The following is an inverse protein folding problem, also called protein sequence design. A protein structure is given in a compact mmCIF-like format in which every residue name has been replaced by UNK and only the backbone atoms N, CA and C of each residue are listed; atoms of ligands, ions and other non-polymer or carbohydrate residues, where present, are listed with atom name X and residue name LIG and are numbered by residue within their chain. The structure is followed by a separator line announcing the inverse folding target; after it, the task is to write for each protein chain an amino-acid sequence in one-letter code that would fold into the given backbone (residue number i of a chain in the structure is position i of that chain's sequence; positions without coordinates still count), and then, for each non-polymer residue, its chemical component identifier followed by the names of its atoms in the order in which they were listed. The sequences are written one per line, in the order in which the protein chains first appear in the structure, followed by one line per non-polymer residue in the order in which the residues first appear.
data_IF_942386178320
#
_entry.id   IF_942386178320
#
_cell.length_a   1.000
_cell.length_b   1.000
_cell.length_c   1.000
_cell.angle_alpha   90.00
_cell.angle_beta   90.00
_cell.angle_gamma   90.00
#
_symmetry.space_group_name_H-M   'P 1'
#
loop_
_entity.id
_entity.type
_entity.pdbx_description
1 polymer ?
#
# COMPACT_ATOMS: atom_id res chain seq x y z
N UNK A 1 6.43 -17.92 -16.41
CA UNK A 1 6.24 -19.25 -16.21
C UNK A 1 4.91 -19.04 -15.45
N UNK A 2 3.80 -19.59 -15.96
CA UNK A 2 1.91 -19.77 -15.27
C UNK A 2 2.33 -21.25 -14.71
N UNK A 3 2.53 -21.26 -13.52
CA UNK A 3 1.97 -22.74 -12.73
C UNK A 3 0.87 -23.16 -13.38
N UNK A 4 0.73 -24.48 -13.63
CA UNK A 4 -0.47 -25.35 -14.37
C UNK A 4 -1.77 -25.30 -13.45
N UNK A 5 -2.35 -24.33 -13.66
CA UNK A 5 -3.91 -23.99 -13.38
C UNK A 5 -4.67 -25.67 -13.49
N UNK A 6 -3.96 -26.44 -13.01
CA UNK A 6 -4.68 -27.81 -12.98
C UNK A 6 -5.91 -28.09 -12.10
N UNK A 7 -6.40 -27.35 -11.65
CA UNK A 7 -7.94 -27.09 -10.86
C UNK A 7 -8.49 -25.84 -10.31
N UNK A 8 -8.93 -24.99 -11.35
CA UNK A 8 -9.10 -23.62 -10.41
C UNK A 8 -10.42 -23.69 -9.60
N UNK A 9 -9.62 -23.73 -8.58
CA UNK A 9 -10.64 -23.86 -7.49
C UNK A 9 -11.35 -22.37 -7.01
N UNK A 10 -12.48 -21.55 -7.19
CA UNK A 10 -12.90 -20.27 -7.12
C UNK A 10 -12.09 -19.98 -5.86
N UNK A 11 -11.70 -18.71 -5.88
CA UNK A 11 -11.31 -18.31 -4.70
C UNK A 11 -12.73 -17.55 -4.06
N UNK A 12 -12.73 -18.16 -2.89
CA UNK A 12 -13.62 -17.64 -1.93
C UNK A 12 -12.80 -17.16 -1.10
N UNK A 13 -13.08 -15.80 -0.63
CA UNK A 13 -11.97 -14.81 0.10
C UNK A 13 -12.89 -13.66 1.10
N UNK A 14 -12.54 -13.85 2.26
CA UNK A 14 -12.57 -12.96 3.15
C UNK A 14 -11.79 -11.68 3.30
N UNK A 15 -11.59 -10.53 3.93
CA UNK A 15 -10.94 -9.77 4.06
C UNK A 15 -11.01 -9.24 5.70
N UNK A 16 -9.55 -8.99 6.30
CA UNK A 16 -9.63 -8.69 7.56
C UNK A 16 -9.67 -7.35 7.71
N UNK A 17 -11.03 -6.86 8.78
CA UNK A 17 -10.73 -5.28 8.61
C UNK A 17 -9.75 -4.47 8.96
N UNK A 18 -9.21 -3.41 8.75
CA UNK A 18 -7.93 -2.58 8.92
C UNK A 18 -7.55 -2.44 10.59
N UNK A 19 -8.13 -3.18 11.32
CA UNK A 19 -7.56 -3.16 12.86
C UNK A 19 -7.83 -4.47 13.57
N UNK A 20 -8.44 -5.85 12.52
CA UNK A 20 -8.54 -7.12 12.83
C UNK A 20 -7.19 -8.18 12.47
N UNK A 21 -5.92 -7.66 12.48
CA UNK A 21 -4.88 -8.22 12.22
C UNK A 21 -3.37 -7.42 12.68
N UNK A 22 -3.60 -6.78 13.62
CA UNK A 22 -2.79 -5.98 14.13
C UNK A 22 -1.55 -6.57 15.10
N UNK A 23 -1.85 -7.53 15.46
CA UNK A 23 -0.99 -8.45 16.28
C UNK A 23 -1.42 -10.14 16.01
N UNK A 24 -0.08 -10.67 16.64
CA UNK A 24 -0.01 -12.22 16.79
C UNK A 24 -1.41 -13.11 16.99
N UNK A 25 -1.42 -12.23 18.21
CA UNK A 25 -3.04 -12.97 18.91
C UNK A 25 -3.93 -12.28 18.21
N UNK A 26 -4.21 -11.80 17.47
CA UNK A 26 -5.92 -11.51 16.40
C UNK A 26 -5.26 -11.89 15.32
N UNK A 27 -4.07 -12.65 14.76
CA UNK A 27 -4.11 -13.26 13.67
C UNK A 27 -4.39 -14.82 13.99
N UNK A 28 -4.20 -15.70 15.44
CA UNK A 28 -4.21 -16.65 15.75
C UNK A 28 -5.63 -16.84 16.32
N UNK A 29 -6.16 -15.93 16.44
CA UNK A 29 -7.96 -16.00 16.46
C UNK A 29 -8.76 -15.80 15.47
N UNK A 30 -8.42 -15.37 14.61
CA UNK A 30 -9.28 -14.85 12.79
C UNK A 30 -8.83 -15.88 12.40
N UNK A 31 -7.67 -16.84 12.03
CA UNK A 31 -7.67 -17.30 10.88
C UNK A 31 -8.42 -18.56 11.11
N UNK A 32 -8.17 -19.38 12.04
CA UNK A 32 -9.08 -20.89 12.43
C UNK A 32 -10.25 -19.92 12.34
N UNK A 33 -11.41 -18.60 12.22
CA UNK A 33 -12.49 -18.75 12.14
C UNK A 33 -12.81 -18.44 10.44
N UNK A 34 -11.93 -18.03 9.73
CA UNK A 34 -11.91 -17.60 8.40
C UNK A 34 -11.60 -19.36 7.57
N UNK A 35 -10.81 -20.11 8.09
CA UNK A 35 -11.34 -21.50 7.58
C UNK A 35 -12.22 -22.33 7.76
N UNK A 36 -12.97 -21.73 9.08
CA UNK A 36 -14.58 -22.75 9.35
C UNK A 36 -15.45 -21.87 8.73
N UNK A 37 -15.69 -20.78 8.25
CA UNK A 37 -16.51 -20.37 7.40
C UNK A 37 -16.71 -20.58 5.93
N UNK A 38 -15.74 -21.91 5.42
CA UNK A 38 -15.40 -22.02 4.22
C UNK A 38 -14.69 -21.72 3.08
N UNK A 39 -14.29 -20.65 3.77
CA UNK A 39 -12.74 -19.63 2.71
C UNK A 39 -11.86 -20.26 2.66
N UNK A 40 -11.54 -20.19 1.02
CA UNK A 40 -10.03 -20.07 0.97
C UNK A 40 -8.71 -19.58 0.81
N UNK A 41 -9.44 -18.50 0.95
CA UNK A 41 -8.26 -17.27 1.01
C UNK A 41 -8.57 -15.88 1.61
N UNK A 42 -7.84 -15.65 2.34
CA UNK A 42 -7.93 -14.26 2.82
C UNK A 42 -6.89 -13.41 2.67
N UNK A 43 -7.46 -11.75 2.61
CA UNK A 43 -7.11 -10.78 2.28
C UNK A 43 -6.27 -10.45 3.39
N UNK A 44 -4.82 -9.59 3.87
CA UNK A 44 -4.70 -9.24 5.23
C UNK A 44 -3.89 -8.24 4.90
N UNK A 45 -3.94 -7.00 6.09
CA UNK A 45 -3.22 -5.70 5.71
C UNK A 45 -2.28 -6.43 6.13
N UNK A 46 -0.81 -5.60 5.57
CA UNK A 46 0.67 -5.28 5.73
C UNK A 46 0.57 -4.24 6.04
N UNK A 47 0.89 -3.93 7.07
CA UNK A 47 0.88 -2.31 7.95
C UNK A 47 2.35 -1.85 7.51
N UNK A 48 2.35 -0.87 6.99
CA UNK A 48 4.11 -0.43 7.26
C UNK A 48 4.57 -0.09 8.44
N UNK A 49 3.41 0.81 9.19
CA UNK A 49 4.04 1.30 10.72
C UNK A 49 4.41 0.04 11.31
N UNK A 50 3.82 -0.99 11.51
CA UNK A 50 4.24 -2.09 12.57
C UNK A 50 5.14 -3.46 11.98
N UNK A 51 6.27 -2.83 10.57
CA UNK A 51 6.82 -3.19 10.06
C UNK A 51 8.01 -2.49 10.01
N UNK A 52 7.94 -1.70 9.88
CA UNK A 52 8.90 -0.28 10.45
C UNK A 52 9.35 0.36 11.21
N UNK A 53 8.91 -0.04 12.49
CA UNK A 53 8.88 1.12 13.38
C UNK A 53 9.78 1.89 13.62
N UNK A 54 10.69 1.78 13.56
CA UNK A 54 12.04 2.57 12.98
C UNK A 54 13.09 2.75 11.90
N UNK A 55 12.93 3.76 11.77
CA UNK A 55 13.27 3.73 10.21
C UNK A 55 14.66 2.31 9.54
N UNK A 56 14.54 1.96 8.72
CA UNK A 56 15.44 1.01 8.32
C UNK A 56 15.47 -0.44 9.47
N UNK A 57 14.51 -0.16 10.46
CA UNK A 57 14.32 -1.55 11.05
C UNK A 57 13.02 -2.23 10.96
N UNK A 58 13.21 -3.34 9.97
CA UNK A 58 12.23 -4.32 9.90
C UNK A 58 12.05 -5.15 10.94
N UNK A 59 10.51 -5.27 11.21
CA UNK A 59 9.89 -6.65 12.22
C UNK A 59 8.48 -7.06 10.99
N UNK A 60 9.18 -8.69 10.60
CA UNK A 60 8.33 -9.54 9.91
C UNK A 60 7.64 -10.29 10.80
N UNK A 61 7.11 -9.91 12.05
CA UNK A 61 6.95 -11.02 13.03
C UNK A 61 5.64 -11.17 12.62
N UNK A 62 4.61 -10.56 12.23
CA UNK A 62 3.28 -10.74 11.79
C UNK A 62 2.98 -10.88 10.73
N UNK A 63 3.96 -10.78 9.62
CA UNK A 63 3.78 -11.61 8.03
C UNK A 63 4.16 -12.90 8.19
N UNK A 64 5.18 -13.30 9.35
CA UNK A 64 5.33 -15.35 9.32
C UNK A 64 4.38 -15.49 9.84
N UNK A 65 3.80 -14.98 11.12
CA UNK A 65 2.47 -15.87 12.24
C UNK A 65 1.58 -15.66 11.04
N UNK A 66 0.89 -14.80 10.05
CA UNK A 66 0.16 -14.52 8.89
C UNK A 66 0.38 -16.03 8.32
N UNK A 67 1.40 -16.57 7.56
CA UNK A 67 1.47 -17.30 6.45
C UNK A 67 1.52 -18.80 7.62
N UNK A 68 2.41 -18.53 8.66
CA UNK A 68 2.18 -19.50 9.48
C UNK A 68 0.75 -20.26 9.67
N UNK A 69 0.38 -19.40 10.26
CA UNK A 69 -1.10 -20.07 10.29
C UNK A 69 -2.06 -19.87 8.99
N UNK A 70 -2.05 -19.44 8.16
CA UNK A 70 -2.68 -19.56 6.77
C UNK A 70 -2.32 -20.89 6.39
N UNK A 71 -0.99 -21.04 6.57
CA UNK A 71 -0.93 -22.87 5.93
C UNK A 71 -1.11 -23.64 6.97
N UNK A 72 -1.05 -23.48 8.48
CA UNK A 72 -2.11 -24.51 9.16
C UNK A 72 -3.33 -24.66 9.08
N UNK A 73 -3.86 -23.77 8.47
CA UNK A 73 -5.46 -24.10 8.00
C UNK A 73 -5.76 -23.99 6.74
N UNK A 74 -4.87 -24.42 5.63
CA UNK A 74 -5.33 -24.63 4.21
C UNK A 74 -5.60 -23.37 3.56
N UNK A 75 -5.65 -22.39 3.99
CA UNK A 75 -5.73 -21.20 3.73
C UNK A 75 -4.72 -20.02 2.58
N UNK A 76 -5.08 -19.51 1.67
CA UNK A 76 -3.84 -18.60 0.61
C UNK A 76 -4.23 -17.41 1.63
N UNK A 77 -3.33 -16.31 0.80
CA UNK A 77 -2.81 -15.18 1.46
C UNK A 77 -2.91 -13.91 0.15
N UNK A 78 -3.92 -13.17 0.19
CA UNK A 78 -3.51 -11.41 -0.47
C UNK A 78 -3.03 -10.69 0.62
N UNK A 79 -2.12 -10.12 0.79
CA UNK A 79 -1.56 -9.40 1.43
C UNK A 79 -2.27 -7.73 0.81
N UNK A 80 -2.35 -7.16 1.47
CA UNK A 80 -2.70 -5.69 1.30
C UNK A 80 -1.69 -4.84 1.56
N UNK A 81 -1.38 -3.69 0.68
CA UNK A 81 0.01 -3.07 1.01
C UNK A 81 -0.85 -1.99 1.59
N UNK A 82 -0.55 -1.49 3.45
CA UNK A 82 -0.83 -0.05 3.37
C UNK A 82 -0.10 0.32 4.10
N UNK A 83 0.45 1.44 2.97
CA UNK A 83 1.98 2.38 3.08
C UNK A 83 1.74 3.72 3.35
N UNK A 84 2.13 4.19 2.08
CA UNK A 84 2.00 5.83 2.44
C UNK A 84 0.17 6.06 1.94
N UNK A 85 -0.99 4.71 1.53
CA UNK A 85 -2.13 5.58 1.06
C UNK A 85 -2.42 4.07 1.66
N UNK A 86 -3.63 4.05 2.66
CA UNK A 86 -4.47 3.04 3.43
C UNK A 86 -5.91 3.43 2.28
N UNK A 87 -6.27 5.05 2.38
CA UNK A 87 -7.48 4.96 1.38
C UNK A 87 -7.15 6.48 1.07
N UNK A 88 -7.91 7.07 0.44
CA UNK A 88 -7.72 8.83 0.01
C UNK A 88 -7.43 9.71 1.07
N UNK A 89 -7.56 9.19 2.47
CA UNK A 89 -7.69 10.07 3.33
C UNK A 89 -7.42 9.86 4.44
N UNK A 90 -6.55 8.21 4.54
CA UNK A 90 -5.67 8.02 5.80
C UNK A 90 -4.40 6.80 5.62
N UNK A 91 -3.38 6.94 6.11
CA UNK A 91 -1.74 6.06 5.99
C UNK A 91 -1.74 5.16 7.11
N UNK A 92 -1.14 4.42 6.68
CA UNK A 92 -0.45 3.44 7.90
C UNK A 92 1.13 3.47 7.72
N UNK A 93 1.65 4.38 7.36
CA UNK A 93 3.07 5.45 7.05
C UNK A 93 2.96 4.87 8.68
N UNK A 94 4.91 5.02 9.26
CA UNK A 94 5.60 4.57 10.80
C UNK A 94 5.35 6.45 11.01
N UNK A 95 5.38 6.17 12.45
CA UNK A 95 5.16 7.75 13.47
C UNK A 95 6.73 8.24 12.95
N UNK A 96 8.15 7.97 12.39
CA UNK A 96 8.89 8.68 11.85
C UNK A 96 8.97 9.00 10.80
N UNK A 97 7.96 8.92 9.58
CA UNK A 97 7.29 9.28 8.71
C UNK A 97 6.68 10.14 8.37
N UNK A 98 5.54 9.92 9.64
CA UNK A 98 4.16 11.04 9.91
C UNK A 98 5.05 12.57 10.40
N UNK A 99 5.93 12.32 11.40
CA UNK A 99 6.41 13.48 12.15
C UNK A 99 7.13 14.31 11.09
N UNK A 100 8.48 13.67 9.92
CA UNK A 100 9.13 14.66 9.54
C UNK A 100 8.16 14.96 8.39
N UNK A 101 7.61 15.99 8.09
CA UNK A 101 6.87 16.15 7.03
C UNK A 101 7.71 17.84 6.25
N UNK A 102 8.90 18.00 6.65
CA UNK A 102 9.80 18.26 5.47
C UNK A 102 10.15 17.67 4.59
N UNK A 103 10.80 16.14 5.05
CA UNK A 103 11.09 15.35 3.90
C UNK A 103 10.16 14.68 3.55
N UNK A 104 8.95 14.30 4.19
CA UNK A 104 7.80 13.67 3.48
C UNK A 104 6.76 14.86 3.64
N UNK A 105 6.51 15.54 2.47
CA UNK A 105 5.38 17.01 2.76
C UNK A 105 4.41 15.91 2.25
N UNK A 106 3.15 15.94 3.04
CA UNK A 106 1.63 15.90 3.10
C UNK A 106 1.38 16.83 1.87
N UNK A 107 0.40 15.99 1.14
CA UNK A 107 -0.44 16.65 0.38
C UNK A 107 -1.13 17.73 0.94
N UNK A 108 -2.15 19.16 -0.17
CA UNK A 108 -2.54 19.83 0.74
C UNK A 108 -3.76 19.81 -0.31
N UNK A 109 -4.60 20.63 0.53
CA UNK A 109 -5.58 21.35 -0.72
C UNK A 109 -6.16 23.08 -0.84
N UNK A 110 -6.45 23.03 -1.65
CA UNK A 110 -6.35 24.51 -2.57
C UNK A 110 -6.24 25.61 -1.03
N UNK A 111 -7.11 25.30 0.44
CA UNK A 111 -6.89 26.68 1.28
C UNK A 111 -5.61 26.16 1.77
N UNK A 112 -4.25 25.55 1.45
CA UNK A 112 -3.21 24.97 1.67
C UNK A 112 -2.86 24.57 3.40
N UNK A 113 -4.56 23.80 3.73
CA UNK A 113 -4.57 22.69 4.83
C UNK A 113 -3.56 21.43 4.56
N UNK A 114 -2.97 20.90 4.67
CA UNK A 114 -2.24 20.02 5.13
C UNK A 114 -3.24 19.00 5.00
N UNK A 115 -3.16 17.46 4.44
CA UNK A 115 -4.17 16.32 4.46
C UNK A 115 -3.13 14.99 5.77
N UNK A 116 -3.92 14.46 5.52
CA UNK A 116 -3.76 13.03 6.43
C UNK A 116 -2.31 12.56 5.26
N UNK A 117 -2.20 11.94 4.42
CA UNK A 117 -2.12 11.32 2.99
C UNK A 117 -0.87 12.50 3.00
N UNK A 118 0.47 11.67 2.23
CA UNK A 118 1.54 12.28 1.52
C UNK A 118 1.03 12.91 0.17
N UNK A 119 2.21 13.39 0.12
CA UNK A 119 2.49 14.09 -1.31
C UNK A 119 3.03 13.35 -2.36
N UNK A 120 2.50 12.48 -3.36
CA UNK A 120 2.99 11.78 -4.58
C UNK A 120 3.74 11.85 -5.48
N UNK A 121 4.11 14.01 -5.37
CA UNK A 121 4.92 14.21 -5.82
C UNK A 121 6.56 14.28 -5.61
N UNK A 122 6.68 13.97 -4.13
CA UNK A 122 7.92 13.89 -3.12
C UNK A 122 8.83 12.43 -3.85
N UNK A 123 9.75 12.64 -4.24
CA UNK A 123 10.59 11.57 -4.38
C UNK A 123 10.98 10.69 -3.01
N UNK A 124 10.87 11.49 -2.09
CA UNK A 124 11.31 10.95 -0.75
C UNK A 124 10.09 9.90 -0.14
N UNK A 125 9.05 10.21 -0.02
CA UNK A 125 7.78 9.48 -0.11
C UNK A 125 7.76 7.83 -0.93
N UNK A 126 8.01 8.58 -2.43
CA UNK A 126 8.38 6.99 -2.91
C UNK A 126 9.37 6.53 -2.52
N UNK A 127 10.69 7.01 -2.36
CA UNK A 127 11.94 6.00 -2.17
C UNK A 127 11.79 5.42 -0.66
N UNK A 128 11.12 6.06 0.22
CA UNK A 128 10.97 5.43 1.30
C UNK A 128 9.51 4.21 1.32
N UNK A 129 8.72 4.56 1.05
CA UNK A 129 7.71 3.58 0.57
C UNK A 129 7.82 2.45 -0.32
N UNK A 130 8.73 3.05 -1.47
CA UNK A 130 9.09 1.40 -2.42
C UNK A 130 10.63 0.42 -1.27
N UNK A 131 11.04 1.53 -0.76
CA UNK A 131 12.30 0.83 -0.06
C UNK A 131 11.25 -0.50 1.15
N UNK A 132 10.25 0.07 1.86
CA UNK A 132 9.54 -0.38 2.79
C UNK A 132 8.98 -2.10 2.47
N UNK A 133 8.18 -2.05 1.08
CA UNK A 133 7.53 -2.49 0.14
C UNK A 133 8.49 -3.27 -0.14
N UNK A 134 9.26 -3.18 -0.78
CA UNK A 134 10.34 -4.00 -1.46
C UNK A 134 11.28 -4.68 -0.07
N UNK A 135 11.38 -4.41 1.06
CA UNK A 135 12.17 -5.65 2.01
C UNK A 135 10.89 -6.37 2.27
N UNK A 136 10.02 -6.37 2.38
CA UNK A 136 8.51 -7.18 2.50
C UNK A 136 8.58 -8.05 1.37
N UNK A 137 8.84 -7.85 -0.05
CA UNK A 137 8.74 -8.36 -1.05
C UNK A 137 9.78 -9.20 -1.11
N UNK A 138 11.38 -9.35 -0.33
CA UNK A 138 12.49 -9.60 -0.35
C UNK A 138 12.26 -11.04 0.42
N UNK A 139 11.34 -10.45 1.87
CA UNK A 139 11.49 -11.39 2.96
C UNK A 139 10.29 -12.52 2.46
N UNK A 140 9.16 -12.18 1.70
CA UNK A 140 7.90 -13.14 1.08
C UNK A 140 8.77 -13.80 0.11
N UNK A 141 9.76 -13.38 -0.69
CA UNK A 141 10.40 -14.50 -1.53
C UNK A 141 11.38 -15.47 -0.90
N UNK A 142 11.62 -15.20 0.05
CA UNK A 142 12.52 -16.11 1.16
C UNK A 142 11.78 -16.99 1.84
N UNK A 143 10.82 -16.79 2.86
CA UNK A 143 9.51 -17.50 3.20
C UNK A 143 8.54 -18.01 2.33
N UNK A 144 8.18 -17.69 1.41
CA UNK A 144 7.32 -18.53 0.15
C UNK A 144 7.52 -18.73 -1.37
N UNK A 145 9.14 -19.60 -1.72
CA UNK A 145 9.52 -18.95 -2.94
C UNK A 145 8.84 -19.64 -3.88
N UNK A 146 7.74 -20.46 -3.60
CA UNK A 146 7.12 -20.78 -4.76
C UNK A 146 5.57 -20.43 -5.19
N UNK A 147 5.44 -19.46 -4.05
CA UNK A 147 4.02 -18.58 -4.05
C UNK A 147 2.92 -19.60 -3.56
N UNK A 148 3.05 -20.46 -2.99
CA UNK A 148 2.30 -21.44 -2.75
C UNK A 148 0.60 -21.22 -1.19
N UNK A 149 1.50 -20.13 -0.70
CA UNK A 149 0.53 -19.41 0.44
C UNK A 149 0.51 -18.18 0.01
N UNK A 150 1.29 -17.32 0.03
CA UNK A 150 1.17 -15.65 -0.57
C UNK A 150 1.08 -15.82 -1.91
N UNK A 151 -0.44 -15.71 -2.49
CA UNK A 151 -1.01 -15.87 -4.02
C UNK A 151 -0.87 -14.78 -5.00
N UNK A 152 -1.09 -12.96 -4.15
CA UNK A 152 -1.25 -12.01 -4.67
C UNK A 152 -0.94 -11.23 -3.57
N UNK A 153 -0.48 -9.72 -4.10
CA UNK A 153 -0.27 -9.03 -3.56
C UNK A 153 -0.98 -7.29 -3.87
N UNK A 154 -1.96 -6.92 -3.25
CA UNK A 154 -2.46 -5.48 -3.72
C UNK A 154 -1.20 -4.39 -3.66
N UNK A 155 -1.09 -3.64 -4.60
CA UNK A 155 0.16 -2.57 -4.38
C UNK A 155 -0.92 -0.97 -4.28
N UNK A 156 -0.57 -0.83 -2.59
CA UNK A 156 -1.09 0.47 -2.27
C UNK A 156 -2.65 0.18 -2.20
N UNK A 157 -3.16 0.98 -1.11
CA UNK A 157 -5.02 0.54 -0.89
C UNK A 157 -5.49 2.03 -1.30
N UNK A 158 -6.51 2.02 -2.14
CA UNK A 158 -7.70 3.39 -2.11
C UNK A 158 -6.62 4.41 -2.86
N UNK A 159 -5.32 4.59 -3.55
CA UNK A 159 -4.48 5.83 -3.81
C UNK A 159 -5.52 6.64 -4.53
N UNK A 160 -5.76 7.54 -3.77
CA UNK A 160 -6.55 8.98 -4.11
C UNK A 160 -6.51 10.14 -3.30
N UNK A 161 -6.89 10.92 -3.19
CA UNK A 161 -7.51 12.60 -2.62
C UNK A 161 -9.23 12.28 -2.51
N UNK A 162 -9.51 12.45 -1.45
CA UNK A 162 -11.01 13.04 -1.35
C UNK A 162 -11.67 14.38 -0.90
N UNK A 163 -10.80 15.07 -0.51
CA UNK A 163 -11.15 16.26 0.47
C UNK A 163 -10.51 17.52 -0.59
N UNK A 164 -10.15 17.00 -1.90
CA UNK A 164 -9.47 17.87 -2.89
C UNK A 164 -9.09 17.10 -4.53
N UNK A 165 -9.92 17.76 -5.49
CA UNK A 165 -9.28 17.16 -6.69
C UNK A 165 -7.96 17.21 -7.12
N UNK A 166 -7.23 17.97 -6.90
CA UNK A 166 -5.75 17.72 -6.69
C UNK A 166 -5.08 18.66 -5.37
N UNK A 167 -3.82 17.80 -5.53
CA UNK A 167 -2.69 17.94 -4.50
C UNK A 167 -2.28 19.49 -5.00
N UNK A 168 -2.35 20.86 -3.82
CA UNK A 168 -1.53 22.06 -3.85
C UNK A 168 -0.61 22.46 -3.06
N UNK A 169 0.55 21.08 -2.96
CA UNK A 169 1.56 21.48 -2.16
C UNK A 169 2.43 21.92 -3.08
N UNK A 170 3.46 22.72 -2.79
CA UNK A 170 4.54 23.27 -4.00
C UNK A 170 5.11 21.96 -4.59
N UNK A 171 5.23 21.04 -4.51
CA UNK A 171 5.55 20.22 -5.38
C UNK A 171 4.54 19.94 -6.23
N UNK A 172 3.55 19.31 -5.98
CA UNK A 172 2.28 19.84 -6.70
C UNK A 172 2.46 20.96 -7.88
N UNK A 173 2.08 21.85 -7.23
CA UNK A 173 2.28 23.29 -7.98
C UNK A 173 3.31 23.56 -9.24
N UNK A 174 4.34 23.34 -8.62
CA UNK A 174 5.58 23.07 -9.55
C UNK A 174 5.40 22.32 -10.82
N UNK A 175 4.77 20.49 -10.44
CA UNK A 175 4.68 19.71 -11.74
C UNK A 175 3.55 20.22 -12.02
N UNK A 176 2.63 20.99 -12.14
CA UNK A 176 1.02 21.51 -12.83
C UNK A 176 1.12 22.65 -13.53
N UNK A 177 2.51 23.76 -13.34
CA UNK A 177 2.57 24.62 -13.83
C UNK A 177 4.07 24.04 -15.51
N UNK A 178 4.47 22.91 -14.61
CA UNK A 178 5.80 22.92 -15.64
C UNK A 178 5.34 22.19 -16.95
N UNK A 179 4.14 21.27 -16.94
CA UNK A 179 3.06 20.43 -17.50
C UNK A 179 2.49 21.60 -18.37
N UNK A 180 2.36 22.44 -17.57
CA UNK A 180 1.56 23.30 -18.69
C UNK A 180 0.12 22.95 -18.37
N UNK A 181 -0.40 22.02 -17.66
CA UNK A 181 -1.94 21.68 -17.49
C UNK A 181 -2.89 22.16 -17.53
N UNK A 182 -2.84 23.40 -16.95
CA UNK A 182 -4.38 23.70 -17.42
C UNK A 182 -4.61 24.87 -18.97
N UNK A 183 -3.44 25.04 -19.59
CA UNK A 183 -3.41 25.49 -20.83
C UNK A 183 -3.34 24.38 -21.76
N UNK A 184 -3.02 22.98 -21.66
CA UNK A 184 -3.44 21.76 -22.39
C UNK A 184 -4.92 21.08 -22.19
N UNK A 185 -5.21 21.27 -21.06
CA UNK A 185 -6.73 19.97 -19.91
C UNK A 185 -7.39 21.09 -19.70
N UNK A 186 -7.38 21.90 -19.60
CA UNK A 186 -8.64 23.49 -19.34
C UNK A 186 -8.01 23.33 -17.40
N UNK A 187 -9.51 23.75 -16.81
CA UNK A 187 -9.22 23.90 -15.30
C UNK A 187 -10.43 23.24 -14.74
N UNK A 188 -10.59 22.70 -13.37
CA UNK A 188 -12.09 22.45 -12.95
C UNK A 188 -11.35 21.01 -12.43
N UNK A 189 -12.29 20.96 -11.11
CA UNK A 189 -11.86 19.33 -10.73
C UNK A 189 -11.85 17.91 -11.43
N UNK A 190 -12.68 18.17 -12.75
CA UNK A 190 -12.72 16.79 -13.79
C UNK A 190 -10.84 16.44 -13.77
N UNK A 191 -10.23 18.14 -14.52
CA UNK A 191 -8.95 18.14 -14.70
C UNK A 191 -8.01 18.06 -14.33
N UNK A 192 -8.25 18.85 -13.13
CA UNK A 192 -7.78 18.51 -11.64
C UNK A 192 -7.21 16.39 -11.15
N UNK A 193 -8.45 15.70 -11.36
CA UNK A 193 -8.70 14.59 -11.15
C UNK A 193 -7.83 13.85 -12.01
N UNK A 194 -7.41 14.31 -13.65
CA UNK A 194 -6.82 13.65 -14.22
C UNK A 194 -5.25 13.93 -13.97
N UNK A 195 -5.47 15.03 -13.77
CA UNK A 195 -3.87 15.58 -13.54
C UNK A 195 -3.38 14.04 -12.29
N UNK A 196 -4.24 14.56 -11.10
CA UNK A 196 -3.85 13.53 -9.60
C UNK A 196 -3.68 11.61 -10.80
N UNK A 197 -4.68 11.48 -11.26
CA UNK A 197 -4.41 10.21 -11.77
C UNK A 197 -3.49 9.79 -12.68
N UNK A 198 -3.05 10.58 -13.24
CA UNK A 198 -2.04 10.57 -14.39
C UNK A 198 -0.75 10.58 -12.90
N UNK A 199 -0.43 11.11 -11.39
CA UNK A 199 0.63 11.12 -10.79
C UNK A 199 0.40 9.90 -10.38
N UNK A 200 -0.45 9.45 -9.83
CA UNK A 200 -0.66 8.15 -8.80
C UNK A 200 -0.49 6.85 -9.69
N UNK A 201 -0.65 6.95 -10.75
CA UNK A 201 -0.50 6.04 -11.62
C UNK A 201 1.25 5.96 -11.89
N UNK A 202 2.04 6.92 -12.33
CA UNK A 202 3.08 7.06 -12.38
C UNK A 202 3.65 6.25 -11.01
N UNK A 203 3.02 7.05 -9.88
CA UNK A 203 3.63 6.18 -8.46
C UNK A 203 3.47 5.39 -8.61
N UNK A 204 2.92 4.12 -8.86
CA UNK A 204 2.84 2.76 -8.74
C UNK A 204 3.32 1.76 -9.94
N UNK A 205 3.40 3.00 -11.27
CA UNK A 205 4.75 2.00 -11.92
C UNK A 205 5.84 2.46 -11.40
N UNK A 206 6.52 3.08 -10.79
CA UNK A 206 7.46 2.72 -10.29
C UNK A 206 8.12 1.89 -9.39
N UNK A 207 7.09 1.01 -9.01
CA UNK A 207 7.39 -0.61 -8.34
C UNK A 207 7.48 -1.71 -9.25
N UNK A 208 7.03 -1.17 -10.29
CA UNK A 208 7.74 -1.79 -11.71
C UNK A 208 9.04 -2.23 -12.02
N UNK A 209 10.18 -0.80 -11.63
CA UNK A 209 11.26 -1.01 -11.43
C UNK A 209 12.00 -0.63 -10.58
N UNK A 210 12.17 -1.68 -9.40
CA UNK A 210 13.10 -0.75 -8.69
C UNK A 210 14.09 0.14 -8.65
N UNK A 211 14.40 1.22 -8.10
CA UNK A 211 15.67 2.09 -8.27
C UNK A 211 16.81 1.23 -8.45
N UNK A 212 17.68 1.57 -9.70
CA UNK A 212 19.07 0.61 -9.43
C UNK A 212 19.92 0.72 -8.21
N UNK A 213 20.55 0.25 -7.48
CA UNK A 213 21.52 -0.12 -6.21
C UNK A 213 22.15 1.15 -6.78
#
# INVERSE_FOLDING_TARGET
MFAQLSTLQPILGGELSNSAATSVADIDEVMPRMARLGLNTVLVPAYWELMEPTEGHFDFTLIDRTISRAREQGLKVVFLWFGAWKNSMSCYAPAWFKQDVRRFPRAMNAGGKQLEIASCFSDNVLRADLKAFSALMRHLSELDPRCETVVMMQVENEIGMLESARDHSPLAEKAYKAERWAELHGTGDQSDEQFMAKYYARYVESWRRPPAR
#
